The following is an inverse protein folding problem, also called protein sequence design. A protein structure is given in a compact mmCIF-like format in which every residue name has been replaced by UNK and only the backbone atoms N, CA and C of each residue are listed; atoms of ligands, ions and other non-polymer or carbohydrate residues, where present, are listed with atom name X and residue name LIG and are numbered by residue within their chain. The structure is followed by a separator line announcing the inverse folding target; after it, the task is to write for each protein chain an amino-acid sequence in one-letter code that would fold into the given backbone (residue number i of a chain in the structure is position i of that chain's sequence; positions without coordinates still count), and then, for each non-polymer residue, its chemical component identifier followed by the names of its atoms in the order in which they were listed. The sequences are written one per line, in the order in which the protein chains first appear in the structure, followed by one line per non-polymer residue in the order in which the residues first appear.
data_IF_712839452497
#
_entry.id   IF_712839452497
#
_cell.length_a   1.000
_cell.length_b   1.000
_cell.length_c   1.000
_cell.angle_alpha   90.00
_cell.angle_beta   90.00
_cell.angle_gamma   90.00
#
_symmetry.space_group_name_H-M   'P 1'
#
loop_
_entity.id
_entity.type
_entity.pdbx_description
1 polymer ?
#
# COMPACT_ATOMS: atom_id res chain seq x y z
N UNK A 1 -2.01 -25.07 -17.87
CA UNK A 1 -1.54 -24.05 -16.74
C UNK A 1 -2.22 -22.56 -17.14
N UNK A 2 -2.80 -21.29 -17.14
CA UNK A 2 -3.39 -20.32 -17.00
C UNK A 2 -1.91 -19.40 -16.70
N UNK A 3 -2.06 -18.30 -17.41
CA UNK A 3 -0.99 -16.93 -17.36
C UNK A 3 -2.21 -16.03 -16.56
N UNK A 4 -1.58 -15.24 -15.11
CA UNK A 4 -2.50 -14.17 -14.15
C UNK A 4 -1.53 -13.42 -14.85
N UNK A 5 -2.33 -12.32 -15.19
CA UNK A 5 -1.96 -11.18 -15.30
C UNK A 5 -1.28 -10.04 -13.98
N UNK A 6 -0.30 -9.38 -13.65
CA UNK A 6 -0.67 -9.20 -12.45
C UNK A 6 0.29 -7.98 -12.70
N UNK A 7 0.43 -6.87 -11.86
CA UNK A 7 0.71 -5.10 -11.75
C UNK A 7 1.19 -5.31 -10.52
N UNK A 8 2.54 -4.86 -10.30
CA UNK A 8 2.79 -3.45 -8.66
C UNK A 8 3.28 -2.43 -9.66
N UNK A 9 2.60 -1.26 -9.19
CA UNK A 9 3.21 -0.12 -9.54
C UNK A 9 3.49 1.08 -8.48
N UNK A 10 4.57 1.65 -8.21
CA UNK A 10 5.03 1.98 -6.99
C UNK A 10 4.71 3.89 -7.58
N UNK A 11 4.13 4.59 -6.97
CA UNK A 11 3.86 5.43 -6.66
C UNK A 11 4.99 6.80 -5.49
N UNK A 12 5.81 7.73 -5.75
CA UNK A 12 6.37 8.47 -4.86
C UNK A 12 5.81 9.84 -4.59
N UNK A 13 4.90 10.13 -3.86
CA UNK A 13 4.15 11.40 -3.73
C UNK A 13 5.10 12.94 -3.49
N UNK A 14 5.56 13.66 -4.35
CA UNK A 14 6.52 14.87 -3.72
C UNK A 14 5.75 15.90 -3.13
N UNK A 15 4.44 15.61 -2.55
CA UNK A 15 3.89 16.76 -1.73
C UNK A 15 2.51 16.37 -1.52
N UNK A 16 1.92 16.36 0.20
CA UNK A 16 1.28 16.36 0.51
C UNK A 16 -0.29 16.34 -0.17
N UNK A 17 -0.71 14.97 -0.52
CA UNK A 17 -2.24 14.79 -1.32
C UNK A 17 -3.36 13.90 -0.53
N UNK A 18 -4.55 13.77 -1.03
CA UNK A 18 -5.22 13.04 -0.56
C UNK A 18 -5.82 12.46 -2.44
N UNK A 19 -5.97 10.75 -1.94
CA UNK A 19 -6.00 10.41 -3.05
C UNK A 19 -7.79 9.43 -2.77
N UNK A 20 -8.54 9.16 -3.97
CA UNK A 20 -9.82 8.47 -3.71
C UNK A 20 -9.42 7.23 -3.75
N UNK A 21 -9.68 6.01 -3.00
CA UNK A 21 -10.08 4.96 -3.41
C UNK A 21 -11.23 4.41 -2.66
N UNK A 22 -11.94 4.19 -3.79
CA UNK A 22 -13.34 3.80 -4.40
C UNK A 22 -14.55 4.78 -3.32
N UNK A 23 -15.15 4.83 -1.80
CA UNK A 23 -15.55 5.41 -1.01
C UNK A 23 -14.80 5.94 -0.27
N UNK A 24 -13.16 5.99 -0.05
CA UNK A 24 -12.11 6.05 0.92
C UNK A 24 -11.41 7.21 0.11
N UNK A 25 -11.04 8.26 1.03
CA UNK A 25 -9.94 9.37 0.88
C UNK A 25 -8.84 9.12 1.89
N UNK A 26 -7.95 8.71 0.68
CA UNK A 26 -6.48 8.45 2.11
C UNK A 26 -5.70 9.77 1.45
N UNK A 27 -5.47 9.94 3.14
CA UNK A 27 -4.39 10.95 2.83
C UNK A 27 -2.85 10.21 2.53
N UNK A 28 -2.02 10.85 1.83
CA UNK A 28 -0.45 10.72 1.28
C UNK A 28 0.07 11.71 1.92
N UNK A 29 0.99 11.53 2.49
CA UNK A 29 2.38 12.51 2.69
C UNK A 29 3.25 13.08 2.07
N UNK A 30 3.81 14.07 1.79
CA UNK A 30 4.97 14.35 0.89
C UNK A 30 5.95 13.33 1.46
N UNK A 31 6.41 11.79 0.48
CA UNK A 31 7.50 11.58 0.12
C UNK A 31 6.99 10.60 1.19
N UNK A 32 5.47 10.13 0.93
CA UNK A 32 4.97 8.71 1.01
C UNK A 32 5.08 7.93 -0.85
N UNK A 33 5.53 6.41 -0.87
CA UNK A 33 5.26 5.71 -1.32
C UNK A 33 3.82 4.79 -1.55
N UNK A 34 2.84 5.48 -2.43
CA UNK A 34 2.08 4.69 -2.55
C UNK A 34 1.96 3.25 -3.63
N UNK A 35 1.63 1.76 -3.03
CA UNK A 35 1.70 1.27 -4.03
C UNK A 35 0.36 0.21 -4.39
N UNK A 36 0.18 0.35 -5.82
CA UNK A 36 -0.87 -0.59 -6.38
C UNK A 36 -0.80 -2.03 -6.53
N UNK A 37 -1.41 -2.84 -6.50
CA UNK A 37 -1.53 -4.17 -6.53
C UNK A 37 -2.55 -4.39 -7.73
N UNK A 38 -2.70 -4.64 -9.26
CA UNK A 38 -3.15 -5.19 -9.74
C UNK A 38 -3.30 -6.42 -9.95
N UNK A 39 -4.37 -7.15 -10.41
CA UNK A 39 -4.80 -8.72 -10.56
C UNK A 39 -5.64 -8.64 -11.65
N UNK A 40 -5.30 -9.64 -12.87
CA UNK A 40 -6.47 -9.90 -13.91
C UNK A 40 -7.14 -11.05 -12.99
N UNK A 41 -7.80 -12.21 -13.93
CA UNK A 41 -8.47 -13.10 -13.15
C UNK A 41 -7.85 -14.10 -12.90
N UNK A 42 -8.11 -14.53 -11.15
CA UNK A 42 -7.41 -15.66 -10.42
C UNK A 42 -8.22 -17.22 -10.93
N UNK A 43 -7.25 -18.03 -10.80
CA UNK A 43 -8.08 -19.35 -11.33
C UNK A 43 -8.54 -20.02 -9.85
N UNK A 44 -9.68 -19.46 -9.71
CA UNK A 44 -10.21 -20.20 -7.78
C UNK A 44 -10.46 -21.52 -8.25
N UNK A 45 -10.57 -22.27 -7.45
CA UNK A 45 -11.07 -23.98 -7.39
C UNK A 45 -13.24 -23.98 -7.50
N UNK A 46 -13.57 -22.90 -6.62
CA UNK A 46 -14.48 -22.83 -6.24
C UNK A 46 -14.77 -21.22 -5.57
N UNK A 47 -16.15 -20.68 -5.42
CA UNK A 47 -16.40 -19.16 -4.87
C UNK A 47 -16.40 -18.98 -3.22
N UNK A 48 -15.75 -20.49 -2.65
CA UNK A 48 -15.36 -19.88 -0.94
C UNK A 48 -14.17 -19.96 -0.99
N UNK A 49 -13.26 -20.36 -2.12
CA UNK A 49 -11.76 -19.78 -2.43
C UNK A 49 -11.33 -18.19 -1.64
N UNK A 50 -10.67 -18.02 -1.36
CA UNK A 50 -9.72 -16.70 -1.15
C UNK A 50 -8.30 -16.65 -1.71
N UNK A 51 -8.07 -15.54 -1.96
CA UNK A 51 -6.70 -14.82 -2.51
C UNK A 51 -6.16 -14.11 -1.07
N UNK A 52 -4.74 -14.81 -1.05
CA UNK A 52 -3.37 -14.97 -0.25
C UNK A 52 -2.36 -13.74 -0.62
N UNK A 53 -2.39 -12.36 -0.76
CA UNK A 53 -1.33 -11.91 -0.79
C UNK A 53 -0.22 -11.58 0.50
N UNK A 54 0.91 -11.89 0.69
CA UNK A 54 1.88 -11.24 1.96
C UNK A 54 2.69 -10.36 0.90
N UNK A 55 3.20 -9.42 1.70
CA UNK A 55 4.29 -8.25 1.15
C UNK A 55 5.44 -8.97 2.36
N UNK A 56 6.60 -8.87 1.77
CA UNK A 56 8.14 -8.86 3.12
C UNK A 56 8.37 -7.41 3.37
N UNK A 57 8.28 -7.07 4.50
CA UNK A 57 8.29 -5.99 5.34
C UNK A 57 9.71 -5.83 5.81
N UNK A 58 10.50 -5.23 5.37
CA UNK A 58 11.79 -5.29 5.85
C UNK A 58 12.20 -3.54 6.18
N UNK A 59 12.40 -3.39 7.36
CA UNK A 59 12.61 -1.43 8.23
C UNK A 59 14.14 -1.71 8.28
N UNK A 60 14.90 -0.40 8.45
CA UNK A 60 16.58 -0.53 8.42
C UNK A 60 16.66 1.16 8.83
N UNK A 61 16.46 1.21 10.49
CA UNK A 61 16.81 2.44 11.26
C UNK A 61 18.47 3.01 10.31
N UNK A 62 18.75 4.18 10.60
CA UNK A 62 19.98 4.67 10.59
C UNK A 62 21.22 3.70 10.28
N UNK A 63 21.87 3.50 9.56
CA UNK A 63 22.78 2.73 9.43
C UNK A 63 23.11 1.09 9.75
N UNK A 64 21.84 0.65 9.99
CA UNK A 64 20.91 -0.73 10.17
C UNK A 64 20.79 -0.99 11.35
N UNK A 65 20.56 0.31 12.14
CA UNK A 65 20.16 0.44 13.59
C UNK A 65 18.85 -0.27 13.61
N UNK A 66 18.39 -1.35 14.96
CA UNK A 66 17.00 -1.75 14.98
C UNK A 66 16.17 -0.41 15.08
N UNK A 67 14.80 -0.58 14.58
CA UNK A 67 13.70 0.34 14.87
C UNK A 67 12.68 -0.47 15.14
N UNK A 68 12.95 -1.57 15.65
CA UNK A 68 11.64 -2.44 15.87
C UNK A 68 10.90 -3.45 14.78
N UNK A 69 10.29 -4.01 15.28
CA UNK A 69 9.62 -4.76 13.82
C UNK A 69 8.13 -4.31 13.50
N UNK A 70 7.72 -4.58 12.26
CA UNK A 70 6.83 -4.01 11.62
C UNK A 70 5.24 -4.52 12.59
N UNK A 71 3.88 -3.84 13.18
CA UNK A 71 3.15 -3.93 13.74
C UNK A 71 2.02 -3.82 13.74
N UNK A 72 0.91 -4.39 13.54
CA UNK A 72 -0.40 -3.72 13.79
C UNK A 72 -0.76 -2.91 14.69
N UNK A 73 -0.98 -1.54 14.72
CA UNK A 73 -1.40 -0.69 15.70
C UNK A 73 -2.48 -1.29 15.79
N UNK A 74 -3.11 -0.82 17.43
CA UNK A 74 -4.37 -1.23 18.19
C UNK A 74 -5.30 -0.07 17.36
N UNK A 75 -6.25 -0.34 16.74
CA UNK A 75 -7.51 0.64 16.56
C UNK A 75 -7.70 1.51 17.44
N UNK A 76 -7.41 2.37 18.39
CA UNK A 76 -7.06 3.05 19.71
C UNK A 76 -7.45 4.55 18.96
N UNK A 77 -8.86 4.79 19.27
CA UNK A 77 -9.88 5.90 19.71
C UNK A 77 -10.94 6.28 18.40
N UNK A 78 -11.93 6.81 18.77
CA UNK A 78 -12.83 7.41 17.76
C UNK A 78 -12.86 8.08 16.36
N UNK A 79 -11.03 8.16 16.00
CA UNK A 79 -10.79 9.23 15.38
C UNK A 79 -9.80 8.70 14.10
N UNK A 80 -9.39 7.30 14.34
CA UNK A 80 -8.75 6.49 13.43
C UNK A 80 -9.62 5.82 12.59
N UNK A 81 -9.54 6.41 11.13
CA UNK A 81 -10.68 6.19 10.38
C UNK A 81 -10.75 3.99 10.38
N UNK A 82 -11.83 3.59 10.81
CA UNK A 82 -12.03 1.77 11.00
C UNK A 82 -11.99 0.93 9.57
N UNK A 83 -12.06 1.93 8.58
CA UNK A 83 -11.78 1.48 6.82
C UNK A 83 -10.36 1.44 6.56
N UNK A 84 -9.25 2.00 8.02
CA UNK A 84 -8.21 2.09 7.19
C UNK A 84 -7.12 1.23 8.31
N UNK A 85 -6.53 0.35 7.85
CA UNK A 85 -5.53 -0.43 9.78
C UNK A 85 -4.40 0.30 8.74
N UNK A 86 -3.61 0.82 9.93
CA UNK A 86 -2.41 1.10 9.90
C UNK A 86 -1.14 0.33 10.63
N UNK A 87 -0.17 -0.37 10.42
CA UNK A 87 1.00 -1.10 10.15
C UNK A 87 1.95 0.20 10.72
N UNK A 88 2.56 -0.35 11.91
CA UNK A 88 3.77 0.80 12.69
C UNK A 88 4.71 -0.13 11.70
N UNK A 89 5.76 0.70 11.42
CA UNK A 89 7.01 0.23 10.67
C UNK A 89 7.96 0.84 11.07
N UNK A 90 8.27 1.40 12.45
CA UNK A 90 9.42 2.23 13.65
C UNK A 90 9.84 3.35 12.80
N UNK A 91 10.33 4.05 13.54
CA UNK A 91 10.99 5.38 13.06
C UNK A 91 10.34 6.26 12.40
N UNK A 92 8.87 6.29 13.60
CA UNK A 92 7.70 7.18 12.38
C UNK A 92 7.29 6.53 11.10
N UNK A 93 7.51 5.50 10.53
CA UNK A 93 7.46 5.18 9.36
C UNK A 93 6.10 4.16 9.39
N UNK A 94 5.27 4.56 8.59
CA UNK A 94 4.11 3.77 8.98
C UNK A 94 2.82 2.41 7.59
N UNK A 95 2.58 1.80 7.14
CA UNK A 95 1.85 1.53 6.41
C UNK A 95 0.08 1.55 6.42
N UNK A 96 -0.15 2.14 5.80
CA UNK A 96 -2.02 2.37 5.44
C UNK A 96 -2.56 1.22 4.95
N UNK A 97 -3.20 0.18 5.14
CA UNK A 97 -4.04 -0.71 4.64
C UNK A 97 -5.46 -0.63 4.10
N UNK A 98 -5.83 0.13 3.30
CA UNK A 98 -7.67 0.05 3.13
C UNK A 98 -8.26 -1.17 3.61
N UNK A 99 -9.33 -1.45 4.13
CA UNK A 99 -10.03 -2.53 4.91
C UNK A 99 -10.79 -3.06 3.45
N UNK A 100 -11.30 -1.96 2.66
CA UNK A 100 -11.84 -2.83 1.52
C UNK A 100 -10.74 -2.53 0.06
N UNK A 101 -11.10 -3.28 -0.75
CA UNK A 101 -10.42 -3.95 -2.09
C UNK A 101 -11.99 -3.38 -2.85
N UNK A 102 -11.04 -2.96 -4.41
CA UNK A 102 -12.09 -3.48 -5.59
C UNK A 102 -11.98 -4.28 -6.02
N UNK A 103 -13.27 -5.55 -6.03
CA UNK A 103 -13.01 -6.54 -6.92
C UNK A 103 -14.15 -5.93 -7.75
N UNK A 104 -13.94 -7.19 -9.34
CA UNK A 104 -14.45 -6.40 -10.64
C UNK A 104 -15.29 -5.45 -10.67
N UNK A 105 -14.60 -4.36 -10.24
CA UNK A 105 -15.50 -2.81 -10.52
C UNK A 105 -16.31 -2.51 -9.38
N UNK A 106 -16.59 -3.40 -7.82
CA UNK A 106 -17.06 -3.37 -7.00
C UNK A 106 -16.48 -3.59 -5.69
N UNK A 107 -16.48 -2.28 -4.70
CA UNK A 107 -16.08 -2.39 -3.35
C UNK A 107 -16.52 -3.47 -2.58
N UNK A 108 -15.49 -4.00 -2.02
CA UNK A 108 -15.53 -5.21 -0.74
C UNK A 108 -14.63 -5.13 -0.15
N UNK A 109 -15.02 -5.78 1.22
CA UNK A 109 -14.20 -5.88 2.52
C UNK A 109 -13.00 -6.59 1.96
N UNK A 110 -12.05 -6.62 2.59
CA UNK A 110 -10.68 -7.46 2.60
C UNK A 110 -10.94 -8.51 3.72
N UNK A 111 -11.29 -9.79 3.20
CA UNK A 111 -11.25 -10.75 4.15
C UNK A 111 -10.83 -10.80 5.80
N UNK A 112 -9.26 -10.81 5.48
CA UNK A 112 -8.48 -10.73 6.73
C UNK A 112 -7.27 -10.43 6.53
N UNK A 113 -6.60 -9.42 7.40
CA UNK A 113 -5.65 -9.20 7.20
C UNK A 113 -4.39 -9.49 7.81
N UNK A 114 -3.25 -9.67 8.30
CA UNK A 114 -2.03 -9.84 9.43
C UNK A 114 -0.83 -9.35 9.01
N UNK A 115 -0.57 -9.50 10.19
CA UNK A 115 1.39 -9.57 10.19
C UNK A 115 1.74 -10.94 10.63
N UNK A 116 2.58 -11.21 9.86
CA UNK A 116 3.18 -12.71 9.96
C UNK A 116 4.63 -12.84 10.11
N UNK A 117 4.91 -13.65 11.37
CA UNK A 117 6.35 -14.36 11.34
C UNK A 117 6.93 -14.97 10.57
N UNK A 118 8.01 -15.54 9.62
CA UNK A 118 8.06 -16.50 9.26
C UNK A 118 9.56 -16.60 8.98
N UNK A 119 10.38 -17.51 9.54
CA UNK A 119 11.75 -17.57 9.22
C UNK A 119 12.54 -16.26 9.66
N UNK A 120 12.02 -15.66 10.89
CA UNK A 120 12.39 -14.72 10.94
C UNK A 120 12.26 -13.04 9.98
N UNK A 121 11.52 -13.13 9.01
CA UNK A 121 11.30 -12.17 8.08
C UNK A 121 9.54 -12.56 8.67
N UNK A 122 9.24 -10.69 8.70
CA UNK A 122 7.88 -10.32 8.88
C UNK A 122 7.22 -9.99 7.18
N UNK A 123 6.08 -10.34 7.59
CA UNK A 123 4.83 -10.30 6.28
C UNK A 123 3.48 -9.26 7.10
N UNK A 124 3.39 -8.63 6.25
CA UNK A 124 2.02 -7.95 5.71
C UNK A 124 1.29 -9.21 5.43
N UNK A 125 -0.08 -9.83 5.43
CA UNK A 125 -0.97 -10.26 4.32
C UNK A 125 -1.88 -9.43 4.74
N UNK A 126 -2.37 -10.12 2.84
CA UNK A 126 -3.77 -9.66 2.76
C UNK A 126 -4.95 -10.66 2.35
N UNK A 127 -5.92 -11.31 2.86
CA UNK A 127 -6.91 -12.42 2.45
C UNK A 127 -8.02 -11.67 1.78
N UNK A 128 -8.06 -11.18 0.44
CA UNK A 128 -8.97 -11.10 -0.53
C UNK A 128 -10.34 -12.45 -1.04
N UNK A 129 -11.17 -11.96 -1.06
CA UNK A 129 -12.56 -12.59 -1.26
C UNK A 129 -12.16 -13.25 -2.57
N UNK A 130 -12.69 -14.01 -3.36
CA UNK A 130 -13.19 -14.60 -4.62
C UNK A 130 -13.94 -13.78 -5.88
N UNK A 131 -12.89 -13.29 -6.91
CA UNK A 131 -13.01 -12.30 -7.59
C UNK A 131 -13.05 -13.22 -8.92
N UNK A 132 -13.66 -12.37 -10.42
CA UNK A 132 -13.43 -13.47 -11.34
C UNK A 132 -12.91 -12.68 -12.53
N UNK A 133 -12.83 -11.28 -12.28
CA UNK A 133 -11.97 -10.88 -13.43
C UNK A 133 -10.32 -9.97 -12.85
N UNK A 134 -11.01 -8.75 -11.65
CA UNK A 134 -10.00 -8.24 -11.40
C UNK A 134 -10.27 -8.15 -9.82
N UNK A 135 -8.55 -7.48 -9.61
CA UNK A 135 -8.34 -7.00 -8.34
C UNK A 135 -7.43 -5.80 -7.91
N UNK A 136 -8.30 -4.91 -7.42
CA UNK A 136 -7.33 -3.64 -7.16
C UNK A 136 -7.31 -3.54 -6.25
N UNK A 137 -6.10 -2.80 -5.31
CA UNK A 137 -5.96 -2.75 -4.29
C UNK A 137 -4.58 -2.01 -3.77
N UNK A 138 -4.85 -0.76 -2.25
CA UNK A 138 -3.74 0.48 -2.78
C UNK A 138 -3.47 0.96 -1.93
N UNK A 139 -2.59 0.54 -1.11
CA UNK A 139 -1.96 0.80 0.38
C UNK A 139 -1.03 2.21 0.29
N UNK A 140 -0.94 2.70 1.48
CA UNK A 140 0.30 3.88 1.59
C UNK A 140 1.60 3.15 2.23
N UNK A 141 2.27 3.73 2.02
CA UNK A 141 3.59 3.49 3.25
C UNK A 141 4.01 5.33 3.22
N UNK A 142 4.20 5.65 4.42
CA UNK A 142 4.49 6.98 4.59
C UNK A 142 5.46 7.06 5.83
N UNK A 143 5.56 8.45 6.06
CA UNK A 143 6.46 8.57 7.39
C UNK A 143 5.97 10.16 7.98
N UNK A 144 5.38 9.84 9.28
CA UNK A 144 4.89 10.71 9.93
C UNK A 144 5.90 12.15 10.27
N UNK A 145 7.05 11.74 10.43
CA UNK A 145 7.56 12.71 10.48
C UNK A 145 7.73 14.25 9.28
N UNK A 146 7.31 13.98 8.04
CA UNK A 146 7.57 14.64 6.98
C UNK A 146 5.96 15.38 7.13
N UNK A 147 4.88 15.04 7.43
CA UNK A 147 4.16 15.84 7.52
C UNK A 147 4.26 17.30 8.75
N UNK A 148 5.36 17.38 9.48
CA UNK A 148 5.52 19.09 10.04
C UNK A 148 5.42 19.82 9.19
N UNK A 149 5.89 19.90 8.06
CA UNK A 149 5.58 21.35 7.34
C UNK A 149 4.65 21.44 7.11
N UNK A 150 3.05 21.64 7.97
CA UNK A 150 1.93 22.53 7.55
C UNK A 150 2.74 23.92 8.23
N UNK A 151 2.94 24.81 7.19
CA UNK A 151 2.82 26.26 7.80
C UNK A 151 1.38 26.42 7.70
N UNK A 152 1.30 27.19 9.19
CA UNK A 152 0.25 27.69 9.33
C UNK A 152 -0.26 28.80 8.81
N UNK A 153 -1.84 29.43 8.26
CA UNK A 153 -1.51 30.59 7.42
C UNK A 153 -1.88 31.44 7.91
N UNK A 154 -0.91 32.67 8.51
CA UNK A 154 -0.47 33.48 8.90
C UNK A 154 -1.06 35.00 7.68
N UNK A 155 -2.36 35.02 7.44
CA UNK A 155 -2.05 36.31 6.96
C UNK A 155 -1.30 37.87 7.34
N UNK A 156 -0.51 38.07 6.79
CA UNK A 156 -0.15 39.20 6.82
C UNK A 156 -0.06 39.83 5.22
N UNK A 157 -0.73 40.94 4.91
CA UNK A 157 -0.66 41.51 3.87
C UNK A 157 0.64 42.46 3.54
N UNK A 158 1.25 41.61 2.33
CA UNK A 158 2.33 42.88 1.86
C UNK A 158 2.01 42.45 0.29
N UNK A 159 1.58 43.43 -0.38
CA UNK A 159 1.84 43.98 -1.85
C UNK A 159 3.59 43.62 -2.01
N UNK A 160 4.11 42.76 -2.66
CA UNK A 160 5.07 43.54 -3.23
C UNK A 160 5.47 42.37 -5.22
N UNK A 161 5.87 43.64 -6.26
CA UNK A 161 5.63 42.87 -7.11
C UNK A 161 7.20 42.18 -7.85
N UNK A 162 6.97 41.10 -8.52
CA UNK A 162 8.07 40.25 -8.79
C UNK A 162 7.94 38.95 -9.74
N UNK A 163 7.50 39.09 -11.13
CA UNK A 163 7.21 37.89 -12.05
C UNK A 163 8.93 37.56 -12.27
N UNK A 164 8.83 36.52 -11.73
CA UNK A 164 10.20 35.50 -12.29
C UNK A 164 9.64 33.89 -12.60
N UNK A 165 9.52 33.33 -14.37
CA UNK A 165 9.28 32.22 -14.39
C UNK A 165 10.37 31.28 -13.94
N UNK A 166 9.61 30.24 -12.87
CA UNK A 166 10.72 29.25 -12.43
C UNK A 166 9.96 27.87 -13.29
N UNK A 167 10.82 27.34 -14.18
CA UNK A 167 10.05 26.34 -14.97
C UNK A 167 10.05 25.22 -14.11
N UNK A 168 9.39 24.55 -14.35
CA UNK A 168 9.06 23.24 -13.33
C UNK A 168 9.98 22.34 -13.61
N UNK A 169 10.76 21.67 -12.78
CA UNK A 169 11.01 20.22 -13.50
C UNK A 169 10.19 19.42 -14.00
N UNK A 170 10.43 18.10 -14.69
CA UNK A 170 9.85 17.43 -15.11
C UNK A 170 9.29 16.39 -14.07
N UNK A 171 8.17 15.84 -13.15
CA UNK A 171 7.92 14.81 -12.33
C UNK A 171 8.80 13.41 -13.15
N UNK A 172 9.37 13.05 -12.09
CA UNK A 172 9.88 11.33 -12.26
C UNK A 172 8.26 10.70 -12.36
N UNK A 173 8.89 9.75 -14.07
CA UNK A 173 7.85 9.19 -14.14
C UNK A 173 7.15 7.70 -12.95
N UNK A 174 6.00 7.19 -13.16
CA UNK A 174 6.09 6.78 -11.84
C UNK A 174 6.45 4.81 -12.52
N UNK A 175 7.13 4.48 -11.86
CA UNK A 175 7.78 3.19 -12.13
C UNK A 175 6.78 1.68 -11.95
N UNK A 176 6.17 1.59 -13.01
CA UNK A 176 5.91 0.27 -12.83
C UNK A 176 6.49 -1.20 -13.06
N UNK A 177 6.16 -2.14 -12.52
CA UNK A 177 6.62 -3.21 -13.01
C UNK A 177 5.53 -4.41 -13.14
N UNK A 178 5.27 -4.52 -14.66
CA UNK A 178 4.30 -6.38 -14.79
C UNK A 178 4.71 -7.48 -15.12
N UNK A 179 4.07 -8.32 -13.80
CA UNK A 179 4.72 -9.44 -14.30
C UNK A 179 3.24 -10.52 -14.78
N UNK A 180 3.79 -11.36 -15.53
CA UNK A 180 2.95 -12.36 -15.26
C UNK A 180 3.47 -14.32 -14.69
N UNK A 181 2.22 -14.37 -13.84
CA UNK A 181 2.57 -15.11 -12.89
C UNK A 181 2.24 -16.58 -12.85
N UNK A 182 3.10 -17.80 -12.73
CA UNK A 182 2.54 -19.12 -13.38
C UNK A 182 2.11 -19.28 -12.26
N UNK A 183 1.58 -20.31 -12.10
CA UNK A 183 1.19 -21.12 -11.34
C UNK A 183 1.31 -22.36 -11.06
N UNK A 184 2.45 -22.99 -11.59
CA UNK A 184 3.55 -24.22 -11.51
C UNK A 184 4.43 -24.12 -10.54
N UNK A 185 3.55 -24.46 -9.41
CA UNK A 185 4.42 -24.73 -8.43
C UNK A 185 5.49 -23.44 -7.64
N UNK A 186 4.74 -22.97 -6.60
CA UNK A 186 5.80 -21.56 -5.95
C UNK A 186 6.94 -22.31 -5.39
N UNK A 187 7.89 -22.29 -6.29
CA UNK A 187 9.53 -22.47 -5.42
C UNK A 187 10.33 -21.40 -5.93
N UNK A 188 10.67 -21.03 -4.85
CA UNK A 188 12.44 -20.28 -4.65
C UNK A 188 12.00 -18.25 -4.57
N UNK A 189 12.75 -18.08 -3.60
CA UNK A 189 13.30 -16.89 -3.72
C UNK A 189 13.04 -15.29 -4.31
N UNK A 190 12.01 -14.86 -3.58
CA UNK A 190 11.90 -13.32 -4.23
C UNK A 190 10.73 -12.81 -4.24
N UNK A 191 10.29 -12.37 -3.46
CA UNK A 191 8.59 -12.44 -3.42
C UNK A 191 8.03 -13.54 -3.37
N UNK A 192 7.35 -14.32 -2.18
CA UNK A 192 7.03 -15.47 -2.34
C UNK A 192 4.98 -14.92 -1.90
N UNK A 193 4.76 -14.91 -3.54
CA UNK A 193 3.01 -15.00 -3.69
C UNK A 193 2.58 -16.34 -2.83
N UNK A 194 2.72 -16.87 -1.84
CA UNK A 194 2.22 -17.72 -1.07
C UNK A 194 0.90 -17.86 -1.50
N UNK A 195 -0.02 -18.53 -2.74
CA UNK A 195 -1.34 -18.84 -2.34
C UNK A 195 -1.29 -19.99 -2.10
N UNK A 196 -2.18 -19.67 -0.74
CA UNK A 196 -2.42 -21.28 0.38
C UNK A 196 -4.22 -21.53 0.02
N UNK A 197 -4.16 -22.58 -0.38
CA UNK A 197 -5.57 -22.83 -0.65
C UNK A 197 -5.94 -23.23 0.48
N UNK A 198 -6.81 -22.59 1.47
CA UNK A 198 -7.12 -23.42 2.59
C UNK A 198 -8.51 -23.79 2.12
N UNK A 199 -8.56 -25.41 2.41
CA UNK A 199 -9.58 -26.25 2.44
C UNK A 199 -10.80 -26.05 3.87
#
# INVERSE_FOLDING_TARGET
AGAVDFSLTANIFEANATVDYGSLKLPVPAGALKFTVDMGAWPFANTANTLTLAIKLDNKGPKGGDIGKPAKKPKSGPAHNASVERVDMGDSMFMDAPSIVILDGAEMNVTNSSVLTVGGDIFFEWVFPHFTKTLHYDPVLGDDSVASNSTSNSTTNSTDSGTTPTTSAPTPAPTSSTAKLSVTGIVAAGIAAIAYIAF
#
